data_IF_097276319237
#
_entry.id   IF_097276319237
#
_cell.length_a   1.000
_cell.length_b   1.000
_cell.length_c   1.000
_cell.angle_alpha   90.00
_cell.angle_beta   90.00
_cell.angle_gamma   90.00
#
_symmetry.space_group_name_H-M   'P 1'
#
loop_
_entity.id
_entity.type
_entity.pdbx_description
1 polymer ?
#
# COMPACT_ATOMS: atom_id res chain seq x y z
N UNK A 1 0.44 6.79 21.48
CA UNK A 1 0.86 6.80 20.11
C UNK A 1 -0.40 6.86 19.79
N UNK A 2 -0.74 7.57 18.71
CA UNK A 2 -2.27 7.70 17.52
C UNK A 2 -2.21 7.67 16.66
N UNK A 3 -2.67 7.07 15.81
CA UNK A 3 -2.49 6.56 14.07
C UNK A 3 -3.44 6.21 13.45
N UNK A 4 -3.22 7.40 12.71
CA UNK A 4 -4.38 7.57 11.39
C UNK A 4 -4.24 6.78 10.18
N UNK A 5 -5.00 5.50 9.55
CA UNK A 5 -4.78 5.15 8.56
C UNK A 5 -5.50 5.44 7.11
N UNK A 6 -5.55 6.31 6.17
CA UNK A 6 -6.55 6.44 5.41
C UNK A 6 -6.16 5.62 4.30
N UNK A 7 -7.25 4.64 3.89
CA UNK A 7 -7.55 3.79 3.39
C UNK A 7 -8.38 4.25 1.73
N UNK A 8 -7.68 4.04 0.59
CA UNK A 8 -8.42 4.58 -0.74
C UNK A 8 -10.17 3.40 -0.83
N UNK A 9 -9.67 2.51 -0.34
CA UNK A 9 -10.89 1.61 -0.39
C UNK A 9 -10.74 0.22 0.38
N UNK A 10 -11.46 -0.89 0.11
CA UNK A 10 -10.80 -2.62 0.73
C UNK A 10 -10.08 -3.00 -0.48
N UNK A 11 -9.32 -2.73 -0.88
CA UNK A 11 -8.70 -3.71 -1.70
C UNK A 11 -7.75 -4.74 -0.94
N UNK A 12 -7.44 -5.85 -1.90
CA UNK A 12 -6.37 -6.77 -1.50
C UNK A 12 -5.36 -5.87 -0.67
N UNK A 13 -4.48 -5.16 -1.41
CA UNK A 13 -3.71 -4.23 -1.06
C UNK A 13 -3.55 -3.59 -0.03
N UNK A 14 -5.12 -3.06 0.50
CA UNK A 14 -5.21 -2.09 1.50
C UNK A 14 -5.54 -2.98 2.75
N UNK A 15 -5.79 -4.13 2.58
CA UNK A 15 -6.71 -5.10 3.91
C UNK A 15 -5.37 -5.91 4.12
N UNK A 16 -4.24 -6.05 3.42
CA UNK A 16 -2.99 -6.88 3.65
C UNK A 16 -1.66 -6.15 4.36
N UNK A 17 -1.76 -4.86 3.52
CA UNK A 17 -0.52 -3.99 3.78
C UNK A 17 -0.98 -2.63 5.26
N UNK A 18 -2.72 -2.79 5.02
CA UNK A 18 -2.78 -0.96 6.17
C UNK A 18 -3.75 -1.69 7.19
N UNK A 19 -4.93 -2.18 6.20
CA UNK A 19 -6.26 -2.45 7.56
C UNK A 19 -5.84 -3.37 8.64
N UNK A 20 -5.15 -4.83 8.07
CA UNK A 20 -4.73 -5.45 8.68
C UNK A 20 -3.47 -6.05 10.13
N UNK A 21 -2.48 -4.69 9.24
CA UNK A 21 -1.49 -4.96 10.03
C UNK A 21 -1.77 -3.55 11.09
N UNK A 22 -2.23 -2.72 10.80
CA UNK A 22 -2.92 -2.03 11.85
C UNK A 22 -3.64 -2.03 12.91
N UNK A 23 -4.68 -2.81 12.33
CA UNK A 23 -5.47 -3.14 13.37
C UNK A 23 -5.39 -4.40 14.16
N UNK A 24 -4.16 -5.39 13.89
CA UNK A 24 -3.59 -5.96 15.06
C UNK A 24 -2.46 -5.09 15.60
N UNK A 25 -1.82 -4.04 15.26
CA UNK A 25 -0.51 -3.55 16.02
C UNK A 25 -1.64 -2.50 17.27
N UNK A 26 -2.83 -2.51 16.83
CA UNK A 26 -3.76 -2.08 18.14
C UNK A 26 -4.43 -2.97 19.24
N UNK A 27 -4.51 -3.95 18.87
CA UNK A 27 -4.06 -4.91 19.91
C UNK A 27 -3.10 -5.50 20.65
N UNK A 28 -2.00 -5.77 20.06
CA UNK A 28 -0.88 -6.18 20.67
C UNK A 28 0.46 -4.99 21.31
N UNK A 29 -0.28 -3.96 20.99
CA UNK A 29 0.59 -2.78 21.56
C UNK A 29 0.03 -1.76 21.79
N UNK A 30 0.32 -0.34 23.11
CA UNK A 30 -0.56 0.38 23.61
C UNK A 30 -0.37 1.12 22.98
N UNK A 31 -0.97 1.46 21.49
CA UNK A 31 -1.70 2.48 20.45
C UNK A 31 -2.74 2.52 20.06
N UNK A 32 -3.53 3.39 19.70
CA UNK A 32 -4.79 3.85 19.16
C UNK A 32 -4.62 3.58 18.01
N UNK A 33 -5.55 3.35 17.18
CA UNK A 33 -5.85 3.54 15.62
C UNK A 33 -6.81 3.42 14.55
N UNK A 34 -6.76 4.84 14.54
CA UNK A 34 -8.46 5.09 13.43
C UNK A 34 -8.35 4.75 11.96
N UNK A 35 -9.55 4.54 10.92
CA UNK A 35 -9.21 4.02 9.87
C UNK A 35 -10.34 4.46 9.29
N UNK A 36 -9.93 5.46 8.27
CA UNK A 36 -11.06 6.07 7.62
C UNK A 36 -10.83 5.82 6.16
N UNK A 37 -12.01 5.43 5.20
CA UNK A 37 -12.21 5.30 4.04
C UNK A 37 -13.17 5.98 3.62
N UNK A 38 -13.55 7.02 4.10
CA UNK A 38 -14.30 8.34 3.77
C UNK A 38 -13.44 8.98 3.06
N UNK A 39 -13.03 9.36 1.77
CA UNK A 39 -12.68 10.28 1.12
C UNK A 39 -13.27 11.87 1.00
N UNK A 40 -14.66 12.00 1.00
CA UNK A 40 -15.31 13.07 1.05
C UNK A 40 -14.99 13.98 2.56
N UNK A 41 -14.32 12.68 3.59
CA UNK A 41 -13.84 13.61 4.87
C UNK A 41 -12.42 13.77 5.34
N UNK A 42 -11.65 13.36 4.39
CA UNK A 42 -10.36 13.14 4.49
C UNK A 42 -9.98 15.09 4.55
N UNK A 43 -10.70 15.91 3.80
CA UNK A 43 -10.28 16.99 3.80
C UNK A 43 -10.25 18.19 5.17
N UNK A 44 -11.25 17.38 5.74
CA UNK A 44 -11.96 18.05 7.38
C UNK A 44 -11.41 17.28 8.28
N UNK A 45 -10.57 15.96 8.43
CA UNK A 45 -10.18 15.39 9.86
C UNK A 45 -9.12 16.16 10.43
N UNK A 46 -9.46 16.33 11.64
CA UNK A 46 -8.79 16.50 12.82
C UNK A 46 -7.20 16.17 13.44
N UNK A 47 -6.91 16.22 11.53
CA UNK A 47 -5.21 15.59 11.70
C UNK A 47 -4.27 16.20 13.02
N UNK A 48 -4.61 16.91 13.98
CA UNK A 48 -3.64 17.59 14.70
C UNK A 48 -3.83 16.58 16.14
N UNK A 49 -4.68 15.44 16.19
CA UNK A 49 -5.38 14.84 17.16
C UNK A 49 -3.93 12.90 16.78
N UNK A 50 -3.66 13.09 15.57
CA UNK A 50 -2.98 12.14 15.26
C UNK A 50 -1.06 12.11 15.14
N UNK A 51 -0.43 11.04 16.11
CA UNK A 51 0.73 11.52 15.55
C UNK A 51 1.45 10.97 14.57
N UNK A 52 0.66 10.79 13.43
CA UNK A 52 1.96 10.25 12.32
C UNK A 52 -0.02 9.56 11.82
N UNK A 53 0.05 9.85 9.99
CA UNK A 53 -0.60 9.78 8.90
C UNK A 53 -0.40 7.89 8.19
N UNK A 54 -0.48 7.31 8.26
CA UNK A 54 -0.35 6.61 7.06
C UNK A 54 -1.10 5.69 6.28
N UNK A 55 -0.72 6.22 4.52
CA UNK A 55 -1.69 5.47 3.44
C UNK A 55 -0.57 4.91 2.54
N UNK A 56 -1.46 4.02 1.52
CA UNK A 56 -0.74 3.18 0.72
C UNK A 56 -0.54 3.94 -0.70
N UNK A 57 0.56 3.96 -1.76
CA UNK A 57 1.12 4.83 -2.61
C UNK A 57 0.40 6.06 -2.86
N UNK A 58 -0.79 6.56 -2.95
CA UNK A 58 -1.35 7.64 -3.57
C UNK A 58 -2.95 8.36 -3.19
N UNK A 59 -3.26 9.35 -2.67
CA UNK A 59 -4.37 9.49 -2.17
C UNK A 59 -5.41 10.23 -3.11
N UNK A 60 -5.05 9.51 -4.01
CA UNK A 60 -5.69 10.33 -5.23
C UNK A 60 -5.74 12.00 -5.67
N UNK A 61 -6.75 12.37 -5.88
CA UNK A 61 -6.88 14.04 -5.81
C UNK A 61 -6.29 15.09 -5.07
N UNK A 62 -7.12 14.31 -3.94
CA UNK A 62 -6.85 14.60 -2.65
C UNK A 62 -5.24 14.51 -2.05
N UNK A 63 -4.53 14.09 -2.22
CA UNK A 63 -3.13 13.90 -2.38
C UNK A 63 -2.50 15.72 -2.36
N UNK A 64 -2.75 16.39 -3.19
CA UNK A 64 -2.57 17.69 -3.14
C UNK A 64 -3.41 18.97 -2.39
N UNK A 65 -3.98 17.85 -1.49
CA UNK A 65 -4.62 18.99 -0.66
C UNK A 65 -4.17 19.07 0.79
N UNK A 66 -4.41 17.04 1.03
CA UNK A 66 -3.89 16.58 2.65
C UNK A 66 -2.69 16.38 2.86
N UNK A 67 -0.87 16.39 1.49
CA UNK A 67 0.20 16.58 2.12
C UNK A 67 0.36 17.91 2.40
N UNK A 68 -0.44 19.01 1.90
CA UNK A 68 0.17 20.41 2.63
C UNK A 68 -0.70 20.96 4.07
N UNK A 69 -1.41 19.96 3.83
CA UNK A 69 -2.09 19.99 5.35
C UNK A 69 -1.51 19.59 6.75
N UNK A 70 -0.74 18.42 6.25
CA UNK A 70 -0.24 17.37 7.22
C UNK A 70 1.59 18.35 7.42
N UNK A 71 1.96 18.44 6.23
CA UNK A 71 3.08 18.90 6.38
C UNK A 71 3.24 20.38 7.41
N UNK A 72 2.23 21.40 6.66
CA UNK A 72 2.01 22.70 7.65
C UNK A 72 1.74 22.69 9.11
N UNK A 73 0.93 21.61 9.27
CA UNK A 73 0.58 21.49 10.78
C UNK A 73 1.48 20.22 11.49
N UNK A 74 2.99 19.85 10.92
CA UNK A 74 4.33 19.08 11.26
C UNK A 74 3.68 17.70 11.48
N UNK A 75 2.63 16.84 11.27
CA UNK A 75 1.97 15.90 11.23
C UNK A 75 2.71 15.05 10.61
N UNK A 76 3.86 14.21 10.66
CA UNK A 76 4.57 12.62 10.14
C UNK A 76 3.59 12.07 9.30
N UNK A 77 3.82 11.78 8.10
CA UNK A 77 3.16 10.69 7.15
C UNK A 77 3.64 9.48 6.90
N UNK A 78 3.59 8.86 6.60
CA UNK A 78 4.38 7.10 6.15
C UNK A 78 3.58 6.92 4.68
N UNK A 79 3.95 6.94 3.53
CA UNK A 79 3.94 6.44 2.22
C UNK A 79 4.00 4.49 2.43
N UNK A 80 3.36 3.84 2.26
CA UNK A 80 3.27 2.14 1.78
C UNK A 80 3.31 1.89 0.60
N UNK A 81 4.29 1.19 -0.14
CA UNK A 81 4.41 1.47 -1.41
C UNK A 81 4.91 0.06 -1.68
N UNK A 82 3.78 -1.21 -2.01
CA UNK A 82 3.95 -2.42 -2.64
C UNK A 82 4.27 -2.75 -4.03
N UNK A 83 4.20 -2.28 -5.18
CA UNK A 83 4.61 -2.24 -6.08
C UNK A 83 5.31 -1.46 -6.75
N UNK A 84 5.76 -1.65 -7.97
CA UNK A 84 6.69 -0.40 -8.83
C UNK A 84 5.83 0.06 -9.33
N UNK A 85 5.42 1.45 -9.53
CA UNK A 85 4.81 2.35 -10.17
C UNK A 85 5.15 2.77 -11.68
N UNK A 86 6.31 1.81 -12.21
CA UNK A 86 6.54 1.94 -13.79
C UNK A 86 6.28 0.76 -14.45
N UNK A 87 5.08 0.94 -15.07
CA UNK A 87 4.93 -0.36 -16.01
C UNK A 87 5.15 -0.79 -17.24
N UNK A 88 5.65 -1.78 -17.72
CA UNK A 88 6.08 -2.13 -19.25
C UNK A 88 4.41 -1.60 -20.83
N UNK A 89 4.68 -1.14 -21.09
CA UNK A 89 4.18 -0.64 -22.15
C UNK A 89 3.45 -1.54 -22.65
N UNK A 90 2.91 -3.20 -22.42
CA UNK A 90 2.11 -4.15 -22.84
C UNK A 90 0.88 -4.48 -22.15
N UNK A 91 1.49 -3.63 -20.88
CA UNK A 91 0.42 -3.75 -19.34
C UNK A 91 -0.59 -3.36 -19.71
N UNK A 92 -1.83 -3.73 -19.91
CA UNK A 92 -3.40 -3.44 -19.76
C UNK A 92 -3.14 -2.04 -19.36
N UNK A 93 -2.83 -1.97 -17.71
CA UNK A 93 -3.18 -0.43 -16.73
C UNK A 93 -2.04 0.40 -17.12
N UNK A 94 -1.34 0.08 -18.07
CA UNK A 94 -0.05 1.37 -18.47
C UNK A 94 -0.60 2.65 -18.91
N UNK A 95 -1.48 2.97 -19.59
CA UNK A 95 -2.18 4.20 -20.14
C UNK A 95 -2.38 4.79 -18.45
N UNK A 96 -2.81 4.05 -17.57
CA UNK A 96 -3.68 4.64 -16.74
C UNK A 96 -2.30 5.54 -15.91
N UNK A 97 -2.04 4.46 -15.26
CA UNK A 97 -0.54 4.59 -14.05
C UNK A 97 0.50 5.49 -15.15
N UNK A 98 0.59 5.89 -16.36
CA UNK A 98 1.67 6.93 -16.71
C UNK A 98 1.18 7.74 -16.53
N UNK A 99 0.03 8.33 -16.89
CA UNK A 99 -1.06 9.35 -17.03
C UNK A 99 -1.33 9.95 -15.75
N UNK A 100 -1.83 8.81 -14.73
CA UNK A 100 -1.87 9.90 -13.43
C UNK A 100 -1.64 9.23 -12.45
N UNK A 101 -1.26 7.84 -11.77
CA UNK A 101 -0.32 7.49 -11.08
C UNK A 101 1.15 7.71 -10.77
N UNK A 102 1.77 7.82 -12.17
CA UNK A 102 3.40 7.70 -11.91
C UNK A 102 3.77 8.81 -11.11
N UNK A 103 3.17 9.96 -11.46
CA UNK A 103 3.96 11.29 -10.61
C UNK A 103 3.51 11.23 -9.40
N UNK A 104 1.75 11.10 -8.92
CA UNK A 104 1.27 11.01 -7.62
C UNK A 104 1.60 10.26 -7.18
N UNK A 105 2.47 8.94 -7.32
CA UNK A 105 3.22 7.67 -6.46
C UNK A 105 4.44 8.23 -6.58
N UNK A 106 5.26 9.13 -7.38
CA UNK A 106 6.56 10.14 -6.76
C UNK A 106 6.44 10.59 -5.87
N UNK A 107 5.45 11.60 -5.74
CA UNK A 107 5.27 12.69 -5.23
C UNK A 107 5.08 11.95 -3.64
N UNK A 108 3.94 11.20 -3.42
CA UNK A 108 3.44 11.03 -2.06
C UNK A 108 5.43 10.11 -1.79
N UNK A 109 6.02 9.31 -2.18
CA UNK A 109 7.30 9.19 -1.75
C UNK A 109 8.16 10.45 -1.43
N UNK A 110 8.36 11.56 -2.14
CA UNK A 110 9.58 12.21 -2.06
C UNK A 110 8.91 13.18 -0.73
N UNK A 111 7.63 12.87 -0.81
CA UNK A 111 7.14 14.23 0.36
C UNK A 111 7.21 13.51 1.63
N UNK A 112 6.56 12.38 1.62
CA UNK A 112 6.48 11.57 2.87
C UNK A 112 7.70 11.30 4.18
N UNK A 113 7.38 11.59 5.01
CA UNK A 113 8.51 11.50 6.42
C UNK A 113 9.27 10.25 6.11
N UNK A 114 8.55 8.83 5.98
CA UNK A 114 9.24 7.50 5.96
C UNK A 114 7.86 6.86 4.60
N UNK A 115 8.64 5.82 3.70
CA UNK A 115 8.14 4.86 2.89
C UNK A 115 8.54 3.66 3.57
N UNK A 116 7.57 2.27 3.51
CA UNK A 116 7.62 1.58 4.06
C UNK A 116 7.36 0.42 2.83
N UNK A 117 7.89 -0.33 2.35
CA UNK A 117 7.97 -1.07 0.94
C UNK A 117 8.20 -2.67 1.33
N UNK A 118 7.27 -3.35 0.02
CA UNK A 118 7.39 -5.03 -0.14
C UNK A 118 8.96 -5.78 -0.03
N UNK A 119 9.96 -5.18 -0.63
CA UNK A 119 11.15 -5.89 -1.05
C UNK A 119 12.34 -4.76 -0.92
N UNK A 120 13.67 -5.83 -0.61
CA UNK A 120 14.88 -4.57 -1.01
C UNK A 120 15.03 -3.97 -2.53
N UNK A 121 14.62 -4.57 -3.58
CA UNK A 121 14.63 -4.23 -4.99
C UNK A 121 13.24 -2.89 -5.18
N UNK A 122 12.69 -3.28 -4.77
CA UNK A 122 11.70 -2.12 -4.43
C UNK A 122 11.86 -0.72 -3.99
N UNK A 123 12.66 -0.99 -2.29
CA UNK A 123 13.25 0.08 -2.01
C UNK A 123 14.55 0.77 -2.55
N UNK A 124 15.63 0.31 -3.11
CA UNK A 124 15.96 0.81 -4.05
C UNK A 124 16.07 1.55 -5.20
N UNK A 125 14.50 1.35 -5.61
CA UNK A 125 14.02 2.54 -6.60
C UNK A 125 13.31 3.60 -5.80
N UNK A 126 12.97 3.19 -4.87
CA UNK A 126 12.26 4.57 -3.63
C UNK A 126 13.28 5.11 -3.20
N UNK A 127 14.52 4.94 -2.59
CA UNK A 127 15.80 5.55 -2.22
C UNK A 127 16.16 6.64 -3.48
N UNK A 128 16.23 6.34 -4.65
CA UNK A 128 15.90 7.51 -5.60
C UNK A 128 15.39 8.48 -5.20
N UNK A 129 14.20 8.68 -4.69
CA UNK A 129 13.51 9.89 -4.12
C UNK A 129 13.06 10.06 -2.38
N UNK A 130 13.41 9.28 -1.64
CA UNK A 130 13.38 9.12 -0.47
C UNK A 130 14.35 8.25 0.26
N UNK A 131 15.26 8.57 1.00
CA UNK A 131 16.65 7.90 1.89
C UNK A 131 16.07 7.20 3.01
N UNK A 132 14.38 7.66 3.71
CA UNK A 132 13.23 7.26 4.73
C UNK A 132 12.99 5.77 4.14
N UNK A 133 13.62 4.27 4.35
CA UNK A 133 13.06 3.54 3.26
C UNK A 133 13.52 2.36 4.50
N UNK A 134 11.93 2.04 4.43
CA UNK A 134 11.97 0.43 5.70
C UNK A 134 11.21 -0.32 4.70
N UNK A 135 11.92 -1.55 4.87
CA UNK A 135 11.36 -2.73 4.02
C UNK A 135 10.61 -3.61 5.36
N UNK A 136 8.98 -3.94 4.89
CA UNK A 136 8.27 -4.61 5.48
C UNK A 136 7.68 -5.14 4.45
N UNK A 137 8.14 -6.87 4.50
CA UNK A 137 7.62 -8.16 3.40
C UNK A 137 6.07 -8.37 3.83
N UNK A 138 5.28 -8.85 2.43
CA UNK A 138 4.07 -9.16 3.07
C UNK A 138 4.34 -10.39 3.93
N UNK A 139 3.18 -9.85 4.57
CA UNK A 139 2.26 -11.11 5.37
C UNK A 139 1.46 -11.57 5.61
N UNK A 140 0.93 -12.91 5.99
CA UNK A 140 -0.37 -13.20 5.94
C UNK A 140 -0.83 -13.89 7.60
N UNK A 141 -1.78 -13.53 7.96
CA UNK A 141 -2.50 -13.63 9.32
C UNK A 141 -2.82 -15.18 9.30
N UNK A 142 -1.87 -15.76 9.89
CA UNK A 142 -2.45 -17.18 9.75
C UNK A 142 -3.21 -17.81 10.89
N UNK A 143 -3.72 -16.67 11.49
CA UNK A 143 -4.63 -16.84 12.36
C UNK A 143 -6.32 -16.61 11.61
N UNK A 144 -6.38 -16.76 10.59
CA UNK A 144 -7.41 -16.24 9.67
C UNK A 144 -7.79 -17.54 9.16
N UNK A 145 -9.20 -18.06 8.79
CA UNK A 145 -9.77 -19.26 8.98
C UNK A 145 -9.29 -19.74 7.12
N UNK A 146 -9.49 -18.84 6.30
CA UNK A 146 -8.33 -18.84 5.11
C UNK A 146 -7.69 -19.75 4.98
N UNK A 147 -7.02 -19.44 5.73
CA UNK A 147 -5.50 -20.21 6.01
C UNK A 147 -5.54 -21.67 6.24
N UNK A 148 -6.45 -21.95 6.95
CA UNK A 148 -6.37 -23.46 7.36
C UNK A 148 -7.54 -24.70 6.27
N UNK A 149 -7.60 -24.29 5.69
CA UNK A 149 -8.19 -24.93 4.41
C UNK A 149 -7.48 -26.92 4.38
N UNK A 150 -8.03 -27.90 4.42
CA UNK A 150 -7.01 -29.02 4.70
C UNK A 150 -7.95 -29.70 3.35
N UNK A 151 -8.32 -29.29 2.39
CA UNK A 151 -8.39 -29.73 1.17
C UNK A 151 -7.03 -29.72 -0.04
N UNK A 152 -6.70 -30.78 0.45
CA UNK A 152 -5.60 -31.39 -0.87
C UNK A 152 -6.02 -32.12 -1.95
N UNK A 153 -5.57 -31.17 -2.73
CA UNK A 153 -5.83 -31.63 -4.42
C UNK A 153 -4.49 -31.88 -5.11
N UNK A 154 -4.16 -33.21 -4.68
CA UNK A 154 -2.63 -33.67 -4.92
C UNK A 154 -2.21 -33.14 -6.84
N UNK A 155 -2.82 -32.99 -7.43
CA UNK A 155 -2.65 -33.15 -8.92
C UNK A 155 -3.31 -31.99 -9.55
N UNK A 156 -3.71 -30.67 -8.67
CA UNK A 156 -4.08 -29.30 -9.11
C UNK A 156 -3.02 -28.48 -8.82
N UNK A 157 -2.71 -27.74 -9.85
CA UNK A 157 -2.02 -26.41 -10.14
C UNK A 157 -2.94 -25.41 -10.69
N UNK A 158 -3.28 -24.55 -9.37
CA UNK A 158 -3.97 -23.25 -9.39
C UNK A 158 -3.13 -22.48 -9.77
N UNK A 159 -3.54 -21.20 -10.28
CA UNK A 159 -3.28 -19.40 -10.09
C UNK A 159 -4.39 -18.81 -10.53
N UNK A 160 -3.61 -17.83 -9.28
CA UNK A 160 -4.93 -16.71 -8.97
C UNK A 160 -3.96 -15.33 -8.98
N UNK A 161 -4.85 -14.41 -9.85
CA UNK A 161 -4.09 -12.89 -9.92
C UNK A 161 -4.88 -12.20 -10.96
N UNK A 162 -5.25 -10.82 -10.58
CA UNK A 162 -5.63 -10.54 -11.96
C UNK A 162 -4.79 -9.66 -13.29
N UNK A 163 -6.00 -9.72 -14.30
CA UNK A 163 -5.46 -9.36 -15.55
C UNK A 163 -4.28 -8.95 -16.09
N UNK A 164 -3.80 -8.07 -14.93
CA UNK A 164 -2.68 -7.59 -15.59
C UNK A 164 -1.26 -8.41 -15.61
N UNK A 165 -1.46 -9.61 -15.10
CA UNK A 165 -0.74 -10.82 -14.95
C UNK A 165 -0.97 -11.95 -15.79
N UNK A 166 -1.29 -11.75 -16.90
CA UNK A 166 -1.33 -12.64 -18.10
C UNK A 166 -0.33 -12.93 -18.54
N UNK A 167 0.76 -12.13 -18.80
CA UNK A 167 1.67 -12.34 -19.24
C UNK A 167 3.15 -13.02 -18.36
N UNK A 168 3.08 -12.72 -17.12
CA UNK A 168 3.46 -13.55 -16.10
C UNK A 168 3.17 -14.91 -15.91
N UNK A 169 1.86 -15.15 -16.37
CA UNK A 169 1.79 -16.90 -16.34
C UNK A 169 2.42 -17.28 -18.42
N UNK A 170 2.59 -16.40 -18.63
CA UNK A 170 2.97 -16.78 -20.27
C UNK A 170 4.53 -17.22 -19.99
N UNK A 171 4.93 -17.10 -18.53
CA UNK A 171 6.01 -17.39 -18.67
C UNK A 171 6.34 -19.12 -17.79
N UNK A 172 5.51 -19.83 -17.70
CA UNK A 172 5.10 -20.98 -17.38
C UNK A 172 4.63 -22.05 -18.48
N UNK A 173 4.75 -21.67 -19.65
CA UNK A 173 4.00 -22.17 -20.97
C UNK A 173 5.31 -23.01 -20.98
N UNK A 174 5.29 -24.25 -21.29
CA UNK A 174 6.10 -25.42 -21.50
C UNK A 174 6.81 -25.88 -20.36
N UNK A 175 6.48 -24.89 -19.18
CA UNK A 175 7.22 -25.38 -17.75
C UNK A 175 6.48 -26.88 -17.25
N UNK A 176 4.77 -26.71 -16.93
CA UNK A 176 3.98 -27.82 -16.31
C UNK A 176 2.99 -28.70 -17.78
#
# INVERSE_FOLDING_TARGET
MRILVLLEGMSGVSFHRLYTPYARLQLDYNVTVDISQNKNEWGDLPYEKYDVVVFNRWLGHLQYNILPILAKKKIPFICDNDDYWVLPRHNPAYKFYRAYLKNGVKDSIAYADAVTCTTPQLADKIREFNPNVFILPNAVDMIQRQWNAQTIHPKTIGWVGGISHEEDIKLLDGQI
#
